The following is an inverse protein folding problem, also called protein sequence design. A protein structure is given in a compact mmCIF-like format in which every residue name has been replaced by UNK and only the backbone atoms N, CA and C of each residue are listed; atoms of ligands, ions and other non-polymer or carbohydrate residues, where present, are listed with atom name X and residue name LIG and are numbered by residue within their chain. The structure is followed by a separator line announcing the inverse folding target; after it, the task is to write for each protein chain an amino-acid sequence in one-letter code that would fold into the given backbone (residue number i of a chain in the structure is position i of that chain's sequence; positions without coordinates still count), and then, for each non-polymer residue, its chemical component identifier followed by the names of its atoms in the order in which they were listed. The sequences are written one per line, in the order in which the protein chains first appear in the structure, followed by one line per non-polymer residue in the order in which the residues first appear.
data_IF_206839774165
#
_entry.id   IF_206839774165
#
_cell.length_a   1.000
_cell.length_b   1.000
_cell.length_c   1.000
_cell.angle_alpha   90.00
_cell.angle_beta   90.00
_cell.angle_gamma   90.00
#
_symmetry.space_group_name_H-M   'P 1'
#
loop_
_entity.id
_entity.type
_entity.pdbx_description
1 polymer ?
#
# COMPACT_ATOMS: atom_id res chain seq x y z
N UNK A 1 -13.36 12.90 7.13
CA UNK A 1 -13.02 11.34 8.30
C UNK A 1 -12.01 10.14 7.38
N UNK A 2 -11.04 9.67 8.10
CA UNK A 2 -10.01 9.25 7.26
C UNK A 2 -10.24 7.77 8.58
N UNK A 3 -10.35 6.91 7.72
CA UNK A 3 -10.83 4.75 8.14
C UNK A 3 -9.56 4.55 7.60
N UNK A 4 -8.53 3.62 8.37
CA UNK A 4 -7.95 2.13 8.23
C UNK A 4 -9.00 1.31 8.44
N UNK A 5 -9.66 0.68 6.94
CA UNK A 5 -10.63 -0.42 7.11
C UNK A 5 -10.10 -1.79 7.51
N UNK A 6 -8.79 -2.25 6.64
CA UNK A 6 -8.35 -3.14 7.13
C UNK A 6 -6.68 -3.34 6.20
N UNK A 7 -6.11 -5.03 6.83
CA UNK A 7 -4.68 -4.51 6.20
C UNK A 7 -4.76 -6.08 5.74
N UNK A 8 -3.95 -6.91 4.70
CA UNK A 8 -3.94 -7.86 4.00
C UNK A 8 -2.84 -7.97 3.53
N UNK A 9 -1.97 -8.90 3.76
CA UNK A 9 -0.41 -9.31 3.71
C UNK A 9 0.06 -7.99 2.90
N UNK A 10 0.47 -7.37 3.70
CA UNK A 10 1.16 -5.98 3.42
C UNK A 10 0.32 -5.27 2.83
N UNK A 11 -1.05 -5.26 2.40
CA UNK A 11 -1.74 -3.60 1.64
C UNK A 11 -2.77 -3.72 2.70
N UNK A 12 -2.15 -1.93 2.52
CA UNK A 12 -3.28 -0.88 3.35
C UNK A 12 -4.76 -0.49 3.10
N UNK A 13 -5.95 -1.50 3.35
CA UNK A 13 -6.87 -0.77 2.86
C UNK A 13 -7.34 0.79 3.49
N UNK A 14 -7.46 1.93 3.07
CA UNK A 14 -8.08 2.76 3.69
C UNK A 14 -9.13 3.70 2.90
N UNK A 15 -9.96 4.60 4.01
CA UNK A 15 -11.43 4.92 3.54
C UNK A 15 -11.12 6.60 3.33
N UNK A 16 -10.89 7.29 2.79
CA UNK A 16 -10.33 8.54 2.94
C UNK A 16 -11.69 9.43 1.66
N UNK A 17 -12.68 10.86 1.78
CA UNK A 17 -13.68 11.64 1.21
C UNK A 17 -14.68 10.15 0.31
N UNK A 18 -14.91 9.32 1.27
CA UNK A 18 -15.68 8.35 0.54
C UNK A 18 -15.53 7.04 -0.33
N UNK A 19 -13.94 7.47 -0.50
CA UNK A 19 -13.38 5.95 -1.37
C UNK A 19 -12.43 5.85 -0.89
N UNK A 20 -12.12 4.38 -1.98
CA UNK A 20 -11.50 3.23 -0.72
C UNK A 20 -10.24 3.04 -1.64
N UNK A 21 -9.26 3.52 -1.17
CA UNK A 21 -7.67 3.41 -1.31
C UNK A 21 -6.96 2.05 -1.08
N UNK A 22 -6.48 1.19 -2.07
CA UNK A 22 -5.76 0.44 -1.82
C UNK A 22 -4.28 0.87 -1.77
N UNK A 23 -3.26 0.23 -0.90
CA UNK A 23 -1.94 1.13 -1.09
C UNK A 23 -1.02 -0.05 -0.90
N UNK A 24 -0.26 -0.24 -1.90
CA UNK A 24 1.08 -1.49 -1.81
C UNK A 24 0.76 -2.79 -1.46
N UNK A 25 1.70 -3.53 -0.96
CA UNK A 25 1.58 -4.68 -0.53
C UNK A 25 2.61 -5.88 -0.77
N UNK A 26 2.76 -6.97 -0.08
CA UNK A 26 4.12 -7.85 -0.71
C UNK A 26 3.36 -8.81 -1.36
N UNK A 27 4.56 -9.51 -1.92
CA UNK A 27 3.92 -11.06 -2.89
C UNK A 27 5.47 -12.09 -2.50
N UNK A 28 4.96 -12.88 -2.33
CA UNK A 28 6.02 -13.84 -2.32
C UNK A 28 6.90 -14.19 -0.81
N UNK A 29 7.59 -14.98 -0.55
CA UNK A 29 8.03 -15.02 1.21
C UNK A 29 9.97 -15.70 0.48
N UNK A 30 10.45 -15.59 1.69
CA UNK A 30 11.70 -16.46 1.53
C UNK A 30 11.95 -17.31 1.44
N UNK A 31 12.63 -18.23 0.22
CA UNK A 31 12.72 -19.19 -0.38
C UNK A 31 13.94 -19.87 0.01
N UNK A 32 14.13 -21.11 0.84
CA UNK A 32 15.05 -21.93 1.43
C UNK A 32 15.91 -21.94 -0.07
N UNK A 33 17.33 -21.83 -0.06
CA UNK A 33 18.05 -22.28 -0.94
C UNK A 33 18.45 -23.54 -0.93
N UNK A 34 17.83 -24.57 -2.32
CA UNK A 34 17.83 -26.15 -1.81
C UNK A 34 19.20 -26.36 -1.75
N UNK A 35 20.02 -27.13 -1.10
CA UNK A 35 20.86 -27.94 -0.35
C UNK A 35 21.92 -27.18 0.20
N UNK A 36 21.87 -25.64 0.57
CA UNK A 36 22.17 -24.41 1.66
C UNK A 36 22.76 -25.31 2.58
N UNK A 37 24.25 -25.14 2.71
CA UNK A 37 24.67 -25.93 4.18
C UNK A 37 24.73 -25.14 5.25
N UNK A 38 24.14 -23.92 5.16
CA UNK A 38 24.20 -22.86 5.99
C UNK A 38 22.88 -22.47 6.50
N UNK A 39 21.86 -22.79 5.87
CA UNK A 39 20.23 -22.55 5.84
C UNK A 39 20.04 -21.46 5.76
N UNK A 40 20.49 -20.60 4.54
CA UNK A 40 20.49 -19.21 3.81
C UNK A 40 19.31 -19.65 3.21
N UNK A 41 18.19 -18.59 3.11
CA UNK A 41 17.06 -18.00 2.30
C UNK A 41 17.33 -17.50 1.47
N UNK A 42 16.77 -17.24 0.16
CA UNK A 42 16.76 -15.45 -0.70
C UNK A 42 15.49 -15.37 -0.83
N UNK A 43 15.45 -13.77 -0.12
CA UNK A 43 14.29 -13.04 -0.25
C UNK A 43 13.59 -13.38 -1.86
N UNK A 44 12.90 -13.95 -2.19
CA UNK A 44 12.07 -13.93 -3.43
C UNK A 44 10.44 -13.01 -3.06
N UNK A 45 10.67 -11.98 -2.57
CA UNK A 45 9.42 -11.35 -1.95
C UNK A 45 9.63 -9.75 -3.59
N UNK A 46 8.13 -9.15 -3.74
CA UNK A 46 7.73 -8.56 -4.91
C UNK A 46 7.35 -7.01 -3.42
N UNK A 47 7.77 -6.25 -3.60
CA UNK A 47 7.56 -5.11 -2.93
C UNK A 47 6.40 -4.04 -3.56
N UNK A 48 5.20 -3.99 -3.86
CA UNK A 48 4.48 -3.24 -4.49
C UNK A 48 4.49 -1.42 -3.69
N UNK A 49 4.64 -0.15 -4.69
CA UNK A 49 4.31 1.15 -4.09
C UNK A 49 2.90 1.28 -4.97
N UNK A 50 2.44 0.16 -5.42
CA UNK A 50 1.04 1.13 -6.65
C UNK A 50 0.03 1.58 -5.56
N UNK A 51 -0.55 2.55 -6.28
CA UNK A 51 -1.83 2.78 -5.31
C UNK A 51 -2.98 2.93 -6.14
N UNK A 52 -3.55 2.32 -5.78
CA UNK A 52 -5.68 2.02 -6.34
C UNK A 52 -6.43 2.60 -5.59
N UNK A 53 -7.50 3.28 -6.67
CA UNK A 53 -8.56 4.33 -5.72
C UNK A 53 -9.51 3.80 -6.29
N UNK A 54 -10.60 2.82 -5.72
CA UNK A 54 -12.20 3.20 -6.49
C UNK A 54 -12.84 4.19 -6.38
N UNK A 55 -13.13 4.71 -7.43
CA UNK A 55 -13.94 6.12 -8.21
C UNK A 55 -15.54 5.34 -7.77
N UNK A 56 -16.19 7.18 -7.84
CA UNK A 56 -18.08 6.54 -7.26
C UNK A 56 -18.67 5.77 -8.40
N UNK A 57 -18.04 5.17 -9.45
CA UNK A 57 -18.68 4.31 -10.26
C UNK A 57 -18.37 2.99 -10.16
N UNK A 58 -17.65 2.66 -8.97
CA UNK A 58 -17.18 1.68 -8.92
C UNK A 58 -16.33 0.77 -9.89
N UNK A 59 -15.34 1.78 -10.68
CA UNK A 59 -13.97 1.45 -11.21
C UNK A 59 -12.78 1.66 -10.17
N UNK A 60 -11.93 1.16 -10.78
CA UNK A 60 -10.35 1.30 -10.43
C UNK A 60 -9.80 2.37 -10.69
N UNK A 61 -8.57 2.88 -10.31
CA UNK A 61 -8.05 3.65 -11.05
C UNK A 61 -7.18 3.79 -10.44
N UNK A 62 -5.76 3.98 -10.93
CA UNK A 62 -4.30 3.91 -10.36
C UNK A 62 -4.20 5.33 -10.46
N UNK A 63 -3.35 5.66 -8.99
CA UNK A 63 -2.69 6.17 -8.60
C UNK A 63 -1.52 6.60 -8.24
N UNK A 64 -0.78 7.93 -8.54
CA UNK A 64 0.70 8.18 -8.64
C UNK A 64 1.45 6.95 -6.67
N UNK A 65 2.05 5.96 -7.42
CA UNK A 65 2.56 5.11 -6.60
C UNK A 65 3.11 6.65 -5.43
N UNK A 66 3.10 5.33 -4.34
CA UNK A 66 4.06 5.51 -2.86
C UNK A 66 5.41 5.92 -3.37
N UNK A 67 6.28 6.55 -2.91
CA UNK A 67 7.78 7.52 -2.72
C UNK A 67 8.73 6.02 -2.94
N UNK A 68 8.25 5.47 -1.65
CA UNK A 68 9.28 4.14 -1.04
C UNK A 68 8.26 2.47 -1.58
N UNK A 69 8.34 1.78 -2.31
CA UNK A 69 7.08 0.50 -1.73
C UNK A 69 7.92 0.07 -0.40
N UNK A 70 6.94 -0.14 0.31
CA UNK A 70 7.06 -0.73 1.27
C UNK A 70 5.92 -2.24 1.56
N UNK A 71 6.28 -2.74 2.72
CA UNK A 71 5.97 -4.27 2.82
C UNK A 71 5.67 -4.12 4.84
N UNK A 72 4.69 -4.94 5.20
CA UNK A 72 4.51 -4.59 6.68
C UNK A 72 3.82 -3.36 6.88
N UNK A 73 2.66 -2.83 7.53
CA UNK A 73 2.10 -1.70 8.63
C UNK A 73 3.32 -1.78 9.87
N UNK A 74 4.29 -1.59 9.75
CA UNK A 74 5.34 -0.38 10.79
C UNK A 74 5.57 0.77 10.72
N UNK A 75 4.30 1.25 9.49
CA UNK A 75 4.51 2.70 9.44
C UNK A 75 2.78 3.16 9.35
N UNK A 76 2.50 4.31 9.86
CA UNK A 76 1.04 4.87 10.10
C UNK A 76 0.69 5.70 9.07
N UNK A 77 -0.17 5.16 8.42
CA UNK A 77 -0.57 6.26 6.83
C UNK A 77 -1.44 7.38 7.69
N UNK A 78 -0.81 8.16 7.31
CA UNK A 78 -0.83 9.79 7.41
C UNK A 78 -1.37 10.28 6.38
N UNK A 79 -3.38 10.00 5.91
CA UNK A 79 -3.70 11.18 4.65
C UNK A 79 -3.63 11.90 5.11
N UNK A 80 -3.40 12.99 4.81
CA UNK A 80 -3.43 14.64 4.92
C UNK A 80 -4.66 15.22 3.95
N UNK A 81 -5.38 15.79 4.38
CA UNK A 81 -6.13 16.78 3.33
C UNK A 81 -5.92 17.91 2.71
N UNK A 82 -5.24 18.45 1.74
CA UNK A 82 -4.36 19.49 1.22
C UNK A 82 -5.83 20.43 0.86
N UNK A 83 -6.01 21.40 1.79
CA UNK A 83 -6.98 22.63 1.19
C UNK A 83 -6.52 22.78 -0.36
N UNK A 84 -7.55 23.10 -1.12
CA UNK A 84 -7.48 23.49 -2.49
C UNK A 84 -6.80 24.66 -2.56
N UNK A 85 -5.28 24.74 -3.59
CA UNK A 85 -4.77 26.15 -3.69
C UNK A 85 -5.61 26.99 -4.30
N UNK A 86 -6.37 28.18 -3.28
CA UNK A 86 -7.20 29.13 -3.96
C UNK A 86 -8.83 29.84 -2.84
N UNK A 87 -8.53 29.35 -2.14
CA UNK A 87 -9.70 29.59 -0.76
C UNK A 87 -8.58 30.45 0.29
N UNK A 88 -8.67 31.53 -0.21
CA UNK A 88 -8.73 32.64 0.91
C UNK A 88 -9.79 33.84 0.55
N UNK A 89 -10.14 34.08 1.86
CA UNK A 89 -11.39 34.81 2.07
C UNK A 89 -12.30 35.90 0.92
#
# INVERSE_FOLDING_TARGET
MISIVAIFVGKAFVVANDKLLVIGGQQGDFMAIPGSPIFKCVRSEVVYSNVYMLDDGMRWKELPPMPKPDSHIEFALVVAQMAPRGAEP
#
